data_IF_050979441079
#
_entry.id   IF_050979441079
#
_cell.length_a   1.000
_cell.length_b   1.000
_cell.length_c   1.000
_cell.angle_alpha   90.00
_cell.angle_beta   90.00
_cell.angle_gamma   90.00
#
_symmetry.space_group_name_H-M   'P 1'
#
loop_
_entity.id
_entity.type
_entity.pdbx_description
1 polymer ?
#
# COMPACT_ATOMS: atom_id res chain seq x y z
N UNK A 1 -11.45 1.45 12.16
CA UNK A 1 -11.18 0.54 11.35
C UNK A 1 -9.90 0.68 12.24
N UNK A 2 -9.41 1.18 13.12
CA UNK A 2 -8.27 0.78 14.29
C UNK A 2 -8.69 -0.45 14.56
N UNK A 3 -9.96 -0.22 15.84
CA UNK A 3 -10.31 -1.76 16.49
C UNK A 3 -10.32 -3.16 15.22
N UNK A 4 -10.47 -3.24 14.07
CA UNK A 4 -10.29 -4.02 13.41
C UNK A 4 -8.91 -4.62 13.33
N UNK A 5 -8.14 -3.14 12.58
CA UNK A 5 -6.68 -3.46 12.44
C UNK A 5 -6.46 -4.24 13.86
N UNK A 6 -6.07 -3.50 14.80
CA UNK A 6 -5.47 -4.22 16.23
C UNK A 6 -6.14 -6.21 16.28
N UNK A 7 -7.27 -6.04 16.02
CA UNK A 7 -7.68 -7.77 16.14
C UNK A 7 -7.48 -8.12 15.15
N UNK A 8 -6.85 -8.03 13.96
CA UNK A 8 -6.00 -8.61 12.62
C UNK A 8 -4.38 -8.31 13.34
N UNK A 9 -3.87 -7.57 13.68
CA UNK A 9 -2.43 -7.81 14.30
C UNK A 9 -2.08 -8.65 15.49
N UNK A 10 -3.35 -9.10 16.51
CA UNK A 10 -3.36 -9.74 17.44
C UNK A 10 -3.41 -11.15 17.20
N UNK A 11 -4.44 -11.55 15.91
CA UNK A 11 -4.66 -12.88 15.39
C UNK A 11 -3.19 -13.25 15.03
N UNK A 12 -2.37 -12.47 13.84
CA UNK A 12 -1.18 -12.50 13.08
C UNK A 12 0.03 -12.69 14.63
N UNK A 13 0.07 -12.07 14.98
CA UNK A 13 1.48 -12.31 15.65
C UNK A 13 0.85 -13.30 16.94
N UNK A 14 -0.43 -14.00 17.36
CA UNK A 14 -0.65 -15.38 17.80
C UNK A 14 -0.21 -16.36 16.92
N UNK A 15 -0.87 -16.39 15.67
CA UNK A 15 -0.61 -17.63 15.05
C UNK A 15 1.01 -17.20 14.62
N UNK A 16 1.62 -16.51 14.20
CA UNK A 16 3.08 -16.47 14.35
C UNK A 16 3.87 -16.94 15.19
N UNK A 17 3.72 -16.64 16.57
CA UNK A 17 4.12 -17.64 18.05
C UNK A 17 3.55 -18.61 18.46
N UNK A 18 2.72 -19.35 17.59
CA UNK A 18 2.20 -20.84 18.21
C UNK A 18 2.63 -21.19 16.94
N UNK A 19 2.92 -21.16 15.94
CA UNK A 19 3.67 -21.79 14.80
C UNK A 19 4.68 -21.33 14.15
N UNK A 20 5.64 -20.30 15.09
CA UNK A 20 7.22 -20.02 14.81
C UNK A 20 8.14 -21.25 14.17
N UNK A 21 8.62 -22.47 14.86
CA UNK A 21 8.65 -23.56 14.05
C UNK A 21 8.29 -23.93 12.84
N UNK A 22 7.21 -24.48 12.64
CA UNK A 22 6.92 -24.58 11.46
C UNK A 22 6.58 -23.87 10.17
N UNK A 23 6.52 -22.84 11.02
CA UNK A 23 6.67 -21.54 9.74
C UNK A 23 7.94 -21.41 9.12
N UNK A 24 9.10 -21.59 10.04
CA UNK A 24 10.03 -21.46 9.21
C UNK A 24 11.17 -22.27 8.82
N UNK A 25 10.51 -23.75 9.14
CA UNK A 25 10.33 -25.13 8.62
C UNK A 25 9.65 -25.18 7.12
N UNK A 26 8.71 -24.30 7.14
CA UNK A 26 8.01 -24.16 5.93
C UNK A 26 8.69 -22.96 4.48
N UNK A 27 9.14 -22.44 5.70
CA UNK A 27 9.97 -21.19 4.00
C UNK A 27 11.29 -21.81 4.20
N UNK A 28 11.81 -22.05 4.77
CA UNK A 28 13.29 -23.03 4.25
C UNK A 28 12.71 -24.09 3.36
N UNK A 29 11.96 -24.84 2.99
CA UNK A 29 11.79 -26.29 2.63
C UNK A 29 11.14 -25.38 1.36
N UNK A 30 10.39 -24.29 1.20
CA UNK A 30 9.79 -23.47 -0.13
C UNK A 30 10.69 -22.46 -0.71
N UNK A 31 11.75 -22.28 -0.36
CA UNK A 31 13.13 -21.67 -0.21
C UNK A 31 13.51 -22.44 -2.09
N UNK A 32 13.10 -21.56 -3.20
CA UNK A 32 13.45 -22.64 -4.48
C UNK A 32 15.13 -22.70 -4.49
N UNK A 33 15.49 -23.51 -5.12
CA UNK A 33 16.90 -23.93 -5.74
C UNK A 33 16.92 -23.92 -7.15
N UNK A 34 15.73 -23.83 -7.73
CA UNK A 34 15.87 -24.34 -9.10
C UNK A 34 15.36 -22.70 -9.90
N UNK A 35 15.98 -22.70 -10.99
CA UNK A 35 15.39 -21.43 -11.51
C UNK A 35 14.22 -21.13 -12.18
N UNK A 36 13.81 -19.94 -12.04
CA UNK A 36 12.91 -19.08 -11.99
C UNK A 36 11.90 -19.88 -13.47
N UNK A 37 10.95 -20.79 -13.07
CA UNK A 37 9.82 -20.89 -14.10
C UNK A 37 8.39 -20.35 -13.57
N UNK A 38 7.27 -19.63 -14.83
CA UNK A 38 5.88 -19.27 -14.85
C UNK A 38 4.92 -20.89 -14.58
N UNK A 39 5.69 -21.70 -14.03
CA UNK A 39 4.56 -23.10 -13.57
C UNK A 39 3.78 -23.19 -12.47
N UNK A 40 2.73 -23.48 -12.30
CA UNK A 40 1.73 -23.80 -11.19
C UNK A 40 2.17 -23.69 -10.06
N UNK A 41 3.20 -24.80 -9.92
CA UNK A 41 3.81 -25.81 -9.19
C UNK A 41 5.07 -24.40 -8.69
N UNK A 42 5.09 -23.80 -9.18
CA UNK A 42 6.65 -22.62 -8.71
C UNK A 42 5.56 -21.37 -8.20
N UNK A 43 4.78 -21.18 -8.83
CA UNK A 43 3.86 -20.20 -8.62
C UNK A 43 3.10 -20.45 -7.09
N UNK A 44 2.54 -21.60 -6.85
CA UNK A 44 2.02 -21.97 -5.74
C UNK A 44 3.35 -22.01 -4.58
N UNK A 45 3.97 -22.28 -4.95
CA UNK A 45 5.50 -22.14 -3.41
C UNK A 45 5.63 -20.92 -3.64
N UNK A 46 6.06 -19.67 -4.26
CA UNK A 46 6.11 -18.57 -3.91
C UNK A 46 4.81 -17.89 -3.24
N UNK A 47 3.91 -18.17 -4.05
CA UNK A 47 2.67 -17.38 -2.79
C UNK A 47 2.72 -18.23 -1.77
N UNK A 48 2.38 -19.38 -1.10
CA UNK A 48 2.33 -19.93 0.21
C UNK A 48 3.73 -19.19 1.01
N UNK A 49 4.94 -19.27 0.78
CA UNK A 49 6.69 -18.19 0.84
C UNK A 49 6.56 -17.41 1.17
N UNK A 50 5.88 -16.85 0.32
CA UNK A 50 5.60 -15.28 0.78
C UNK A 50 4.48 -14.86 1.54
N UNK A 51 3.56 -15.67 2.11
CA UNK A 51 2.66 -15.23 3.02
C UNK A 51 2.97 -16.00 4.20
N UNK A 52 3.91 -17.06 4.29
CA UNK A 52 5.03 -17.30 5.59
C UNK A 52 5.74 -16.25 5.82
N UNK A 53 6.62 -15.69 5.26
CA UNK A 53 7.24 -14.59 5.18
C UNK A 53 6.52 -13.29 5.94
N UNK A 54 5.06 -13.10 5.25
CA UNK A 54 4.55 -12.23 6.08
C UNK A 54 3.86 -12.48 8.14
N UNK A 55 4.28 -13.69 8.57
CA UNK A 55 4.08 -14.48 9.65
C UNK A 55 4.98 -14.46 9.90
N UNK A 56 6.25 -14.73 9.74
CA UNK A 56 7.67 -14.35 10.11
C UNK A 56 7.94 -13.23 10.44
N UNK A 57 7.19 -12.11 9.63
CA UNK A 57 7.73 -10.39 10.16
C UNK A 57 7.06 -9.97 11.43
N UNK A 58 5.87 -11.04 11.99
CA UNK A 58 5.45 -10.48 13.27
C UNK A 58 6.67 -11.54 14.86
N UNK A 59 7.56 -12.32 14.01
CA UNK A 59 9.31 -12.63 14.92
C UNK A 59 9.78 -11.84 14.72
N UNK A 60 10.44 -10.80 15.46
CA UNK A 60 11.29 -9.55 15.11
C UNK A 60 12.71 -10.09 15.55
N UNK A 61 12.73 -11.24 15.99
CA UNK A 61 14.25 -11.88 15.99
C UNK A 61 14.65 -12.84 14.56
N UNK A 62 13.75 -12.74 13.81
CA UNK A 62 13.54 -13.62 12.23
C UNK A 62 13.64 -13.13 11.16
N UNK A 63 12.01 -12.17 11.36
CA UNK A 63 11.56 -12.16 10.25
C UNK A 63 12.44 -11.31 9.38
N UNK A 64 12.91 -10.09 10.11
CA UNK A 64 13.70 -9.17 9.22
C UNK A 64 14.35 -9.33 8.79
N UNK A 65 15.11 -10.50 9.02
CA UNK A 65 16.64 -11.11 8.30
C UNK A 65 16.35 -11.82 6.71
N UNK A 66 15.21 -12.84 7.41
CA UNK A 66 14.61 -13.70 6.14
C UNK A 66 14.18 -12.01 4.80
N UNK A 67 13.59 -11.46 5.45
CA UNK A 67 12.73 -10.79 4.44
C UNK A 67 14.03 -10.18 3.50
N UNK A 68 15.05 -9.25 4.81
CA UNK A 68 16.25 -8.71 3.79
C UNK A 68 17.09 -10.01 2.89
N UNK A 69 17.34 -11.01 3.60
CA UNK A 69 17.88 -12.28 2.44
C UNK A 69 16.86 -12.73 1.13
N UNK A 70 15.79 -12.80 1.34
CA UNK A 70 15.02 -12.70 0.34
C UNK A 70 15.14 -12.00 -1.05
N UNK A 71 15.26 -10.61 0.04
CA UNK A 71 15.20 -9.32 -1.08
C UNK A 71 16.25 -9.15 -2.11
N UNK A 72 17.41 -9.98 -1.45
CA UNK A 72 18.32 -9.38 -2.24
C UNK A 72 19.25 -10.98 -2.80
N UNK A 73 18.69 -11.81 -2.59
CA UNK A 73 18.42 -13.03 -3.40
C UNK A 73 17.77 -13.57 -4.19
N UNK A 74 16.15 -12.18 -4.63
CA UNK A 74 14.89 -12.74 -4.93
C UNK A 74 15.29 -12.81 -6.97
N UNK A 75 14.76 -13.60 -7.64
CA UNK A 75 15.22 -14.18 -8.57
C UNK A 75 14.16 -13.72 -9.95
N UNK A 76 12.81 -12.99 -9.36
CA UNK A 76 11.97 -12.59 -9.75
C UNK A 76 11.23 -11.47 -8.70
N UNK A 77 10.29 -10.85 -9.84
CA UNK A 77 9.85 -9.84 -9.03
C UNK A 77 8.94 -10.23 -7.86
N UNK A 78 8.29 -10.79 -7.93
CA UNK A 78 7.32 -11.35 -7.14
C UNK A 78 7.80 -11.43 -5.76
N UNK A 79 8.99 -12.36 -5.46
CA UNK A 79 9.44 -12.69 -4.17
C UNK A 79 10.48 -11.08 -3.88
N UNK A 80 11.28 -10.13 -4.69
CA UNK A 80 11.64 -9.01 -4.45
C UNK A 80 10.17 -8.71 -3.81
N UNK A 81 9.43 -7.95 -4.20
CA UNK A 81 8.23 -6.67 -3.85
C UNK A 81 7.52 -7.89 -2.71
N UNK A 82 7.43 -8.86 -2.49
CA UNK A 82 6.75 -9.45 -1.26
C UNK A 82 8.06 -9.19 -0.22
N UNK A 83 9.15 -9.48 -0.31
CA UNK A 83 10.31 -8.96 0.39
C UNK A 83 9.92 -7.44 0.92
N UNK A 84 10.35 -6.77 -0.08
CA UNK A 84 10.42 -5.39 0.07
C UNK A 84 9.19 -4.85 0.66
N UNK A 85 7.72 -5.45 0.93
CA UNK A 85 6.10 -4.79 0.88
C UNK A 85 6.85 -5.60 2.88
N UNK A 86 6.90 -6.44 3.03
CA UNK A 86 7.56 -7.12 4.36
C UNK A 86 8.25 -6.38 5.21
N UNK A 87 9.50 -5.38 4.48
CA UNK A 87 10.27 -4.68 5.30
C UNK A 87 9.56 -3.19 5.70
N UNK A 88 8.73 -2.79 4.38
CA UNK A 88 8.39 -1.61 4.38
C UNK A 88 7.18 -1.75 5.45
N UNK A 89 6.81 -2.73 5.83
CA UNK A 89 5.36 -3.01 7.06
C UNK A 89 6.51 -3.38 8.44
N UNK A 90 7.37 -3.54 8.48
CA UNK A 90 8.05 -3.49 9.80
C UNK A 90 8.94 -2.50 10.79
N UNK A 91 8.27 -2.26 12.00
CA UNK A 91 8.62 -1.63 12.42
C UNK A 91 9.85 -1.57 13.11
N UNK A 92 10.43 -2.46 12.79
CA UNK A 92 12.26 -3.02 13.57
C UNK A 92 13.07 -3.16 12.08
N UNK A 93 12.91 -2.87 11.16
CA UNK A 93 13.50 -3.50 9.89
C UNK A 93 13.90 -2.12 9.56
N UNK A 94 14.10 -0.51 10.20
CA UNK A 94 14.22 0.76 9.22
C UNK A 94 15.49 0.63 8.27
N UNK A 95 16.78 0.02 9.17
CA UNK A 95 18.15 -0.29 8.33
C UNK A 95 17.71 -0.69 7.14
N UNK A 96 17.42 -2.11 7.07
CA UNK A 96 17.22 -3.27 6.25
C UNK A 96 15.89 -1.99 4.81
N UNK A 97 14.73 -2.00 5.48
CA UNK A 97 14.19 -1.00 4.49
C UNK A 97 14.57 -0.01 3.77
N UNK A 98 15.29 1.03 4.46
CA UNK A 98 15.46 1.95 3.70
C UNK A 98 17.23 1.32 2.61
N UNK A 99 17.63 0.42 3.05
CA UNK A 99 18.66 0.01 2.08
C UNK A 99 17.94 -0.64 0.92
N UNK A 100 16.88 -1.37 1.43
CA UNK A 100 15.63 -2.16 0.31
C UNK A 100 15.05 -1.00 -1.21
N UNK A 101 14.54 -0.36 -0.25
CA UNK A 101 14.18 0.79 -0.85
C UNK A 101 15.18 1.13 -2.02
N UNK A 102 15.98 1.87 -1.32
CA UNK A 102 17.31 2.67 -2.09
C UNK A 102 17.54 1.66 -3.02
N UNK A 103 18.01 0.34 -2.79
CA UNK A 103 18.82 -0.69 -4.32
C UNK A 103 17.47 -1.06 -4.74
N UNK A 104 16.04 -0.94 -4.21
CA UNK A 104 14.82 -1.08 -5.61
C UNK A 104 14.85 0.00 -6.42
N UNK A 105 14.99 1.22 -5.76
CA UNK A 105 15.07 2.57 -6.62
C UNK A 105 16.29 2.72 -7.84
N UNK A 106 17.44 2.47 -7.22
CA UNK A 106 18.88 2.14 -8.04
C UNK A 106 18.24 1.10 -9.20
N UNK A 107 18.01 0.01 -8.56
CA UNK A 107 17.77 -1.01 -9.49
C UNK A 107 16.83 -1.30 -11.07
N UNK A 108 15.66 -0.80 -10.84
CA UNK A 108 14.76 -0.66 -11.27
C UNK A 108 14.13 1.28 -11.90
N UNK A 109 15.18 2.44 -11.46
CA UNK A 109 15.02 3.56 -11.96
C UNK A 109 14.59 3.42 -13.51
N UNK A 110 14.59 3.14 -14.59
CA UNK A 110 14.35 3.25 -15.81
C UNK A 110 12.92 2.37 -15.88
N UNK A 111 12.66 1.34 -15.11
CA UNK A 111 11.19 0.47 -15.43
C UNK A 111 10.27 0.99 -14.65
N UNK A 112 9.52 1.73 -15.17
CA UNK A 112 8.48 1.97 -15.18
C UNK A 112 7.44 1.51 -14.38
N UNK A 113 7.31 -0.18 -14.49
CA UNK A 113 5.94 -0.89 -14.13
C UNK A 113 6.80 -1.11 -12.54
N UNK A 114 7.97 -0.70 -12.71
CA UNK A 114 8.76 -1.57 -11.10
C UNK A 114 8.73 -0.38 -9.79
N UNK A 115 8.75 0.77 -10.64
CA UNK A 115 9.03 2.09 -10.17
C UNK A 115 7.42 2.51 -9.53
N UNK A 116 6.38 1.60 -10.48
CA UNK A 116 4.64 2.34 -9.77
C UNK A 116 4.44 0.80 -8.94
N UNK A 117 5.05 -0.10 -8.59
CA UNK A 117 4.89 -1.29 -7.71
C UNK A 117 5.65 -0.70 -6.60
N UNK A 118 6.99 -0.42 -6.53
CA UNK A 118 7.60 0.86 -5.69
C UNK A 118 6.80 1.60 -4.80
N UNK A 119 6.29 2.65 -5.45
CA UNK A 119 5.39 3.77 -5.14
C UNK A 119 4.23 3.32 -4.44
N UNK A 120 3.57 1.71 -4.67
CA UNK A 120 2.40 1.06 -4.29
C UNK A 120 2.92 0.86 -2.99
N UNK A 121 3.51 0.03 -3.01
CA UNK A 121 4.32 -0.29 -1.95
C UNK A 121 4.49 0.63 -0.75
N UNK A 122 5.18 1.36 -0.66
CA UNK A 122 5.53 2.40 0.41
C UNK A 122 3.58 3.45 0.30
N UNK A 123 3.10 3.73 -0.01
CA UNK A 123 1.41 4.01 -0.30
C UNK A 123 1.04 3.36 0.67
N UNK A 124 1.04 1.80 0.48
CA UNK A 124 0.03 0.92 1.12
C UNK A 124 0.63 -0.02 2.66
N UNK A 125 1.44 0.89 3.01
CA UNK A 125 2.42 0.62 4.25
C UNK A 125 1.19 1.05 5.60
N UNK A 126 1.32 -0.06 6.42
CA UNK A 126 0.68 0.48 7.41
C UNK A 126 1.04 0.98 8.54
N UNK A 127 2.04 0.98 8.67
CA UNK A 127 3.16 2.22 10.31
C UNK A 127 2.47 3.31 9.65
N UNK A 128 2.74 4.40 10.70
CA UNK A 128 2.00 5.61 11.31
C UNK A 128 2.76 6.24 10.75
N UNK A 129 2.19 7.51 10.13
CA UNK A 129 2.54 8.63 9.33
C UNK A 129 2.34 8.37 7.74
N UNK A 130 1.60 7.00 6.78
CA UNK A 130 1.36 6.83 6.04
C UNK A 130 1.28 7.64 4.98
N UNK A 131 0.40 8.91 5.85
CA UNK A 131 0.22 10.06 4.76
C UNK A 131 1.40 10.94 4.57
N UNK A 132 2.46 11.22 5.48
CA UNK A 132 2.96 11.75 5.36
C UNK A 132 4.23 11.45 4.06
N UNK A 133 4.53 9.97 4.27
CA UNK A 133 5.23 9.16 3.20
C UNK A 133 4.87 9.19 1.89
N UNK A 134 3.40 9.35 1.43
CA UNK A 134 3.06 9.72 0.68
C UNK A 134 2.89 11.16 0.01
N UNK A 135 2.65 12.03 0.71
CA UNK A 135 2.91 13.73 0.62
C UNK A 135 4.90 13.80 0.13
N UNK A 136 5.45 13.03 0.49
CA UNK A 136 6.73 12.65 0.57
C UNK A 136 6.93 12.48 -0.75
N UNK A 137 6.39 11.15 -1.03
CA UNK A 137 7.01 10.91 -2.39
C UNK A 137 6.06 11.17 -3.42
N UNK A 138 5.44 11.74 -3.32
CA UNK A 138 4.50 13.32 -4.43
C UNK A 138 5.63 14.02 -5.18
N UNK A 139 6.50 14.12 -4.15
CA UNK A 139 7.81 15.01 -4.24
C UNK A 139 8.93 14.36 -5.14
N UNK A 140 8.70 13.13 -5.31
CA UNK A 140 9.77 12.38 -5.78
C UNK A 140 10.41 11.85 -6.81
N UNK A 141 11.22 12.24 -7.71
CA UNK A 141 11.51 12.13 -9.13
C UNK A 141 10.74 10.87 -10.14
N UNK A 142 10.38 9.94 -9.74
CA UNK A 142 9.82 8.61 -10.08
C UNK A 142 8.03 8.78 -10.04
N UNK A 143 7.84 9.85 -9.23
CA UNK A 143 6.38 10.40 -9.28
C UNK A 143 6.08 11.20 -10.19
N UNK A 144 4.61 11.51 -10.67
CA UNK A 144 4.13 12.66 -11.74
C UNK A 144 2.52 12.36 -11.95
N UNK A 145 2.19 13.27 -11.47
CA UNK A 145 0.67 12.92 -10.55
C UNK A 145 -0.14 13.59 -12.45
N UNK A 146 0.72 13.87 -13.26
CA UNK A 146 0.21 13.75 -14.35
C UNK A 146 0.30 12.39 -15.82
N UNK A 147 1.11 11.47 -14.50
CA UNK A 147 1.00 10.42 -15.19
C UNK A 147 -0.40 9.11 -14.98
N UNK A 148 -1.32 8.76 -15.37
CA UNK A 148 -2.43 8.32 -14.76
C UNK A 148 -1.90 6.75 -13.67
N UNK A 149 -0.84 6.05 -14.20
CA UNK A 149 -0.57 4.64 -13.55
C UNK A 149 0.27 5.51 -12.30
N UNK A 150 1.12 6.32 -12.10
CA UNK A 150 1.73 6.77 -10.85
C UNK A 150 1.22 7.42 -10.17
N UNK A 151 -0.02 8.33 -10.54
CA UNK A 151 -1.22 8.80 -10.11
C UNK A 151 -2.00 7.63 -9.18
N UNK A 152 -2.28 6.66 -9.90
CA UNK A 152 -2.99 5.34 -9.44
C UNK A 152 -2.26 4.51 -8.03
N UNK A 153 -0.88 4.45 -9.05
CA UNK A 153 -0.04 3.14 -7.68
C UNK A 153 0.85 4.68 -6.68
N UNK A 154 0.55 5.70 -6.16
CA UNK A 154 0.36 6.29 -4.88
C UNK A 154 -0.63 6.95 -4.43
N UNK A 155 -1.42 7.63 -4.71
CA UNK A 155 -2.62 8.23 -4.55
C UNK A 155 -3.83 6.83 -4.40
N UNK A 156 -4.02 6.37 -5.53
CA UNK A 156 -4.95 5.30 -5.58
C UNK A 156 -5.02 4.63 -4.65
N UNK A 157 -3.44 3.80 -4.16
CA UNK A 157 -2.96 3.01 -3.22
C UNK A 157 -3.13 3.36 -1.95
N UNK A 158 -2.50 4.02 -1.53
CA UNK A 158 -2.92 4.70 -0.51
C UNK A 158 -4.44 4.76 0.08
N UNK A 159 -5.55 5.83 -1.25
CA UNK A 159 -6.68 5.87 -0.35
C UNK A 159 -7.36 4.36 -0.46
N UNK A 160 -7.12 3.60 -1.21
CA UNK A 160 -7.91 2.09 -1.39
C UNK A 160 -7.46 1.37 -0.75
N UNK A 161 -6.36 0.85 -0.63
CA UNK A 161 -5.68 -0.04 0.21
C UNK A 161 -4.94 0.30 1.70
N UNK A 162 -4.90 1.61 1.79
CA UNK A 162 -4.20 1.49 3.09
C UNK A 162 -5.70 2.22 4.35
N UNK A 163 -6.25 1.34 4.71
CA UNK A 163 -7.39 2.14 5.61
C UNK A 163 -6.81 1.95 6.73
N UNK A 164 -5.97 1.77 7.63
CA UNK A 164 -5.61 3.03 8.61
C UNK A 164 -4.89 3.94 8.84
N UNK A 165 -4.70 4.64 7.68
CA UNK A 165 -3.76 5.75 7.45
C UNK A 165 -4.69 6.95 6.91
N UNK A 166 -5.43 6.25 5.88
CA UNK A 166 -6.42 6.81 5.05
C UNK A 166 -7.64 7.11 5.66
N UNK A 167 -8.22 6.28 6.66
CA UNK A 167 -9.43 6.41 7.51
C UNK A 167 -8.75 7.01 9.32
N UNK A 168 -7.77 7.72 9.32
CA UNK A 168 -7.41 8.14 10.50
C UNK A 168 -8.45 9.00 11.05
N UNK A 169 -8.88 8.84 12.29
CA UNK A 169 -9.52 10.15 12.78
C UNK A 169 -10.01 11.05 12.62
N UNK A 170 -8.87 11.45 12.64
CA UNK A 170 -8.87 12.92 12.92
C UNK A 170 -9.20 13.92 10.66
N UNK A 171 -9.14 12.94 10.11
CA UNK A 171 -10.32 12.85 8.52
C UNK A 171 -8.90 13.52 7.57
N UNK A 172 -7.97 13.47 7.86
CA UNK A 172 -6.44 14.11 7.15
C UNK A 172 -6.31 13.13 5.65
N UNK A 173 -6.58 12.03 5.77
CA UNK A 173 -6.80 10.95 4.37
C UNK A 173 -7.87 11.37 3.90
N UNK A 174 -9.01 12.24 4.25
CA UNK A 174 -10.03 12.38 3.34
C UNK A 174 -9.66 14.06 2.76
N UNK A 175 -9.42 15.07 3.83
CA UNK A 175 -8.89 16.55 3.32
C UNK A 175 -7.94 15.93 1.84
N UNK A 176 -6.73 15.23 2.25
CA UNK A 176 -5.95 14.89 1.57
C UNK A 176 -6.48 14.39 0.19
N UNK A 177 -7.07 13.49 -0.14
CA UNK A 177 -8.18 12.96 -1.17
C UNK A 177 -8.29 14.22 -2.17
N UNK A 178 -9.54 14.79 -1.20
CA UNK A 178 -10.26 15.96 -1.75
C UNK A 178 -9.50 17.08 -2.40
N UNK A 179 -8.39 17.53 -1.68
CA UNK A 179 -7.12 18.46 -2.46
C UNK A 179 -6.78 18.01 -3.67
N UNK A 180 -6.25 16.50 -3.43
CA UNK A 180 -5.57 16.05 -5.03
C UNK A 180 -6.30 15.40 -5.93
N UNK A 181 -8.03 15.51 -5.97
CA UNK A 181 -8.93 15.24 -6.51
C UNK A 181 -9.36 16.55 -7.36
N UNK A 182 -9.79 17.85 -6.49
CA UNK A 182 -9.67 18.94 -7.34
C UNK A 182 -8.80 19.81 -8.06
N UNK A 183 -6.83 19.37 -7.45
CA UNK A 183 -5.91 19.49 -8.71
C UNK A 183 -6.00 18.83 -9.73
N UNK A 184 -6.55 17.67 -9.58
CA UNK A 184 -7.06 16.94 -10.82
C UNK A 184 -7.83 17.16 -11.90
N UNK A 185 -8.43 18.05 -11.54
CA UNK A 185 -9.69 18.35 -11.82
C UNK A 185 -9.62 18.90 -13.31
N UNK A 186 -8.79 20.19 -13.16
CA UNK A 186 -7.71 20.30 -14.22
C UNK A 186 -7.61 19.77 -15.14
N UNK A 187 -6.20 18.77 -14.66
CA UNK A 187 -5.18 18.10 -15.25
C UNK A 187 -6.02 16.65 -15.67
N UNK A 188 -6.30 16.05 -15.45
CA UNK A 188 -6.52 14.49 -15.66
C UNK A 188 -8.10 14.49 -15.30
N UNK A 189 -9.07 15.06 -15.53
CA UNK A 189 -10.77 14.60 -15.06
C UNK A 189 -11.20 12.95 -14.99
N UNK A 190 -10.40 12.30 -15.91
CA UNK A 190 -10.71 10.90 -15.60
C UNK A 190 -10.01 10.07 -14.33
N UNK A 191 -8.76 10.88 -14.16
CA UNK A 191 -8.17 9.88 -12.97
C UNK A 191 -8.82 10.77 -11.76
N UNK A 192 -9.28 11.92 -11.94
CA UNK A 192 -9.48 12.82 -10.66
C UNK A 192 -11.23 11.91 -10.42
N UNK A 193 -12.32 11.67 -11.31
CA UNK A 193 -13.74 10.83 -11.24
C UNK A 193 -13.27 9.54 -10.67
N UNK A 194 -12.20 8.76 -11.21
CA UNK A 194 -11.59 7.51 -10.54
C UNK A 194 -11.62 7.51 -9.04
N UNK A 195 -10.81 8.93 -8.94
CA UNK A 195 -10.11 8.96 -7.25
C UNK A 195 -11.29 9.66 -6.21
N UNK A 196 -12.98 9.58 -6.65
CA UNK A 196 -13.69 10.13 -5.88
C UNK A 196 -14.20 9.04 -5.30
N UNK A 197 -14.01 7.45 -5.86
CA UNK A 197 -14.49 6.46 -5.80
C UNK A 197 -14.39 6.05 -3.88
N UNK A 198 -13.02 6.17 -3.65
CA UNK A 198 -12.91 5.55 -1.76
C UNK A 198 -13.86 6.68 -0.98
N UNK A 199 -14.15 8.00 -1.07
CA UNK A 199 -14.98 8.55 -0.85
C UNK A 199 -16.49 8.33 -0.48
N UNK A 200 -17.04 8.04 -1.94
CA UNK A 200 -18.39 7.57 -2.22
C UNK A 200 -18.91 6.22 -0.57
N UNK A 201 -18.38 5.57 -0.12
CA UNK A 201 -18.23 4.79 0.45
C UNK A 201 -18.74 5.27 2.16
N UNK A 202 -18.91 6.39 2.51
CA UNK A 202 -18.95 7.11 3.62
C UNK A 202 -19.49 6.50 4.19
N UNK A 203 -21.11 6.22 3.42
CA UNK A 203 -21.93 5.42 4.48
C UNK A 203 -21.58 4.19 5.04
N UNK A 204 -20.55 3.84 4.73
CA UNK A 204 -20.36 2.44 5.66
C UNK A 204 -19.41 2.24 6.49
N UNK A 205 -19.23 3.88 7.17
CA UNK A 205 -18.14 3.88 8.15
C UNK A 205 -18.86 4.44 9.25
N UNK A 206 -18.11 4.28 10.50
CA UNK A 206 -19.09 4.69 11.94
C UNK A 206 -18.44 6.19 12.18
N UNK A 207 -19.21 7.25 13.45
CA UNK A 207 -18.78 8.18 13.34
C UNK A 207 -17.17 7.79 14.20
N UNK A 208 -16.53 8.77 13.94
CA UNK A 208 -16.83 10.18 13.68
C UNK A 208 -16.18 10.42 11.65
N UNK A 209 -15.45 9.46 11.24
CA UNK A 209 -15.12 8.83 9.90
C UNK A 209 -16.36 9.22 8.90
N UNK A 210 -17.33 8.76 9.06
CA UNK A 210 -17.99 8.44 8.21
C UNK A 210 -19.07 10.46 7.89
N UNK A 211 -18.68 11.36 9.42
CA UNK A 211 -19.21 12.48 8.46
C UNK A 211 -17.72 13.24 8.29
N UNK A 212 -16.42 13.22 8.72
CA UNK A 212 -15.79 13.68 8.00
C UNK A 212 -15.55 13.52 6.65
N UNK A 213 -15.65 12.16 5.87
CA UNK A 213 -15.51 11.19 4.80
C UNK A 213 -16.46 12.31 4.04
N UNK A 214 -17.91 12.47 4.58
CA UNK A 214 -18.91 13.26 3.87
C UNK A 214 -18.77 14.45 3.56
N UNK A 215 -18.08 15.39 4.68
CA UNK A 215 -17.44 16.74 4.56
C UNK A 215 -16.90 17.01 3.20
N UNK A 216 -15.54 15.91 3.20
CA UNK A 216 -14.94 16.17 2.39
C UNK A 216 -15.28 15.91 0.37
N UNK A 217 -16.70 15.11 0.83
CA UNK A 217 -17.10 14.89 -0.43
C UNK A 217 -18.52 16.24 -0.79
N UNK A 218 -18.73 16.57 0.30
CA UNK A 218 -19.82 18.18 0.15
C UNK A 218 -18.97 18.87 -0.26
N UNK A 219 -17.36 19.07 0.29
CA UNK A 219 -16.37 20.34 0.04
C UNK A 219 -15.82 20.02 -1.56
N UNK A 220 -15.65 18.78 -1.99
CA UNK A 220 -15.55 18.64 -3.74
C UNK A 220 -16.85 18.91 -4.64
N UNK A 221 -18.49 18.54 -3.99
CA UNK A 221 -19.57 19.07 -4.47
C UNK A 221 -19.57 20.37 -4.79
N UNK A 222 -18.92 21.38 -3.56
CA UNK A 222 -19.36 22.81 -3.54
C UNK A 222 -18.37 23.79 -4.65
N UNK A 223 -17.13 22.83 -5.14
CA UNK A 223 -15.83 23.17 -5.65
C UNK A 223 -16.11 23.39 -7.33
N UNK A 224 -16.66 24.92 -7.71
CA UNK A 224 -16.64 26.01 -8.65
C UNK A 224 -15.96 25.31 -9.77
N UNK A 225 -16.52 25.07 -11.14
CA UNK A 225 -15.79 24.16 -12.06
C UNK A 225 -15.20 22.74 -12.38
N UNK A 226 -15.75 22.04 -11.41
CA UNK A 226 -16.15 20.46 -11.79
C UNK A 226 -16.61 20.06 -12.75
N UNK A 227 -15.89 19.19 -13.26
CA UNK A 227 -16.06 18.58 -14.93
C UNK A 227 -17.36 17.71 -14.36
N UNK A 228 -18.42 17.50 -15.19
CA UNK A 228 -19.61 16.74 -15.35
C UNK A 228 -19.48 15.88 -14.86
N UNK A 229 -18.29 14.64 -14.89
CA UNK A 229 -18.19 13.41 -14.37
C UNK A 229 -18.10 13.49 -12.52
N UNK A 230 -17.10 14.05 -12.51
CA UNK A 230 -16.57 14.23 -10.69
C UNK A 230 -18.25 14.81 -10.36
N UNK A 231 -18.53 15.92 -10.85
CA UNK A 231 -20.27 16.37 -10.14
C UNK A 231 -21.05 15.03 -10.31
N UNK A 232 -21.42 14.65 -11.23
CA UNK A 232 -22.35 13.49 -11.17
C UNK A 232 -21.92 11.91 -10.16
N UNK A 233 -20.74 11.78 -9.84
CA UNK A 233 -20.21 10.91 -9.32
C UNK A 233 -20.64 11.74 -7.88
N UNK A 234 -20.11 12.58 -7.09
CA UNK A 234 -20.64 13.18 -6.20
C UNK A 234 -21.72 13.20 -5.66
N UNK A 235 -22.39 14.15 -6.54
CA UNK A 235 -23.86 14.39 -6.36
C UNK A 235 -24.93 12.97 -6.02
N UNK A 236 -24.69 12.05 -7.11
CA UNK A 236 -25.32 10.51 -6.76
C UNK A 236 -24.70 9.68 -5.59
N UNK A 237 -23.66 10.50 -4.78
CA UNK A 237 -23.11 9.62 -3.68
C UNK A 237 -23.41 10.33 -1.83
N UNK A 238 -23.98 11.49 -1.93
CA UNK A 238 -24.48 12.54 -1.44
C UNK A 238 -25.90 11.84 -0.62
#
# INVERSE_FOLDING_TARGET
MESIHRAREFARQSIAKALQDKLIETYQRLTEKQDYAPEAKQIGKRALRNCVLGYLMEVKSVGPELAWQQFNNARNMTDKAAALSALVNCKTADSYTLKALKAFEIDYAEETLAMNLWLQIQATSKLINGLDRVKALMSHPAFSINNPNKARSLLGAFCSANPINFHNNDGSGYGFLQEQIIALNALNPQVAARLVTPLTRWKKLPEPNRQLMRDALQQIANHPGLVKDIQEIVTKSL
#
